data_IF_274108987571
#
_entry.id   IF_274108987571
#
_cell.length_a   1.000
_cell.length_b   1.000
_cell.length_c   1.000
_cell.angle_alpha   90.00
_cell.angle_beta   90.00
_cell.angle_gamma   90.00
#
_symmetry.space_group_name_H-M   'P 1'
#
loop_
_entity.id
_entity.type
_entity.pdbx_description
1 polymer ?
#
# COMPACT_ATOMS: atom_id res chain seq x y z
N UNK A 1 -39.10 43.12 -14.02
CA UNK A 1 -38.87 43.53 -12.45
C UNK A 1 -37.33 43.78 -12.27
N UNK A 2 -36.98 45.07 -12.07
CA UNK A 2 -35.65 45.60 -11.56
C UNK A 2 -35.29 45.05 -10.02
N UNK A 3 -34.60 44.36 -9.20
CA UNK A 3 -34.01 44.03 -8.08
C UNK A 3 -34.08 44.51 -7.20
N UNK A 4 -34.24 45.81 -7.14
CA UNK A 4 -34.94 47.18 -6.10
C UNK A 4 -36.16 46.92 -5.83
N UNK A 5 -36.59 46.35 -7.14
CA UNK A 5 -38.58 46.24 -6.53
C UNK A 5 -38.87 45.10 -6.26
N UNK A 6 -38.11 44.35 -5.47
CA UNK A 6 -38.18 42.99 -4.84
C UNK A 6 -38.28 43.41 -3.19
N UNK A 7 -39.30 42.79 -2.33
CA UNK A 7 -38.82 43.08 -0.87
C UNK A 7 -37.75 42.44 -0.07
N UNK A 8 -37.39 42.94 0.67
CA UNK A 8 -35.93 42.92 1.66
C UNK A 8 -36.05 41.82 1.73
N UNK A 9 -36.81 41.06 2.55
CA UNK A 9 -37.17 39.49 2.92
C UNK A 9 -36.42 38.50 1.41
N UNK A 10 -37.06 38.75 0.13
CA UNK A 10 -36.33 38.14 -0.85
C UNK A 10 -34.89 38.80 -1.44
N UNK A 11 -34.31 40.10 -1.03
CA UNK A 11 -33.17 40.14 -1.36
C UNK A 11 -32.26 39.43 -0.30
N UNK A 12 -32.61 39.27 0.29
CA UNK A 12 -31.89 38.74 1.96
C UNK A 12 -31.57 37.26 1.81
N UNK A 13 -32.91 36.70 1.12
CA UNK A 13 -33.10 35.05 1.15
C UNK A 13 -32.23 34.66 0.12
N UNK A 14 -32.05 35.65 -0.95
CA UNK A 14 -31.09 35.31 -2.29
C UNK A 14 -29.89 34.94 -2.11
N UNK A 15 -29.30 35.77 -1.30
CA UNK A 15 -28.09 36.41 -0.46
C UNK A 15 -27.60 35.23 0.10
N UNK A 16 -28.84 34.56 1.34
CA UNK A 16 -28.35 33.52 2.18
C UNK A 16 -28.56 31.92 1.27
N UNK A 17 -28.90 32.26 0.17
CA UNK A 17 -29.04 31.05 -0.46
C UNK A 17 -28.02 30.59 -1.47
N UNK A 18 -27.61 31.73 -2.04
CA UNK A 18 -26.43 31.54 -2.87
C UNK A 18 -24.97 31.30 -2.11
N UNK A 19 -24.91 31.29 -0.84
CA UNK A 19 -24.24 30.73 0.31
C UNK A 19 -24.01 29.41 0.19
N UNK A 20 -25.37 29.30 0.55
CA UNK A 20 -25.81 27.67 0.60
C UNK A 20 -25.35 27.05 -0.77
N UNK A 21 -25.30 27.61 -1.46
CA UNK A 21 -25.35 26.69 -2.84
C UNK A 21 -23.80 26.37 -2.86
N UNK A 22 -22.73 27.78 -2.18
CA UNK A 22 -21.06 27.54 -2.50
C UNK A 22 -21.22 26.41 -1.36
N UNK A 23 -21.01 26.78 -0.31
CA UNK A 23 -21.27 25.74 0.73
C UNK A 23 -21.61 24.63 0.66
N UNK A 24 -22.08 24.14 -0.41
CA UNK A 24 -23.03 22.79 -0.56
C UNK A 24 -21.80 22.42 -1.76
N UNK A 25 -21.38 23.38 -2.77
CA UNK A 25 -20.12 22.67 -3.57
C UNK A 25 -19.11 22.28 -2.59
N UNK A 26 -19.02 22.82 -2.34
CA UNK A 26 -17.38 23.15 -1.46
C UNK A 26 -17.66 21.62 -0.57
N UNK A 27 -18.54 21.54 -0.19
CA UNK A 27 -18.68 20.17 0.65
C UNK A 27 -18.87 18.32 -0.42
N UNK A 28 -19.70 19.22 -1.56
CA UNK A 28 -19.30 17.59 -2.48
C UNK A 28 -18.29 17.60 -3.09
N UNK A 29 -17.83 18.74 -3.16
CA UNK A 29 -16.01 18.27 -3.90
C UNK A 29 -14.96 18.22 -2.99
N UNK A 30 -14.79 18.58 -1.65
CA UNK A 30 -14.70 18.26 0.05
C UNK A 30 -14.38 16.58 0.09
N UNK A 31 -15.59 16.02 0.18
CA UNK A 31 -16.34 15.02 0.19
C UNK A 31 -15.64 14.09 -1.58
N UNK A 32 -15.81 14.31 -2.28
CA UNK A 32 -14.93 14.10 -3.81
C UNK A 32 -13.71 13.57 -3.25
N UNK A 33 -12.88 14.86 -3.16
CA UNK A 33 -11.53 14.94 -2.82
C UNK A 33 -10.98 14.00 -1.97
N UNK A 34 -11.89 14.24 -0.60
CA UNK A 34 -11.26 12.85 0.62
C UNK A 34 -11.67 11.41 0.34
N UNK A 35 -12.61 11.17 -0.97
CA UNK A 35 -12.90 9.08 -1.13
C UNK A 35 -11.48 9.21 -2.47
N UNK A 36 -11.33 10.10 -3.07
CA UNK A 36 -10.12 9.92 -4.09
C UNK A 36 -9.08 9.33 -3.36
N UNK A 37 -8.64 10.48 -2.04
CA UNK A 37 -7.61 10.56 -1.42
C UNK A 37 -7.51 9.40 -0.92
N UNK A 38 -8.48 8.99 -0.01
CA UNK A 38 -8.36 7.37 1.14
C UNK A 38 -7.97 6.32 -0.05
N UNK A 39 -8.74 6.14 -1.78
CA UNK A 39 -8.72 4.70 -2.14
C UNK A 39 -7.58 5.11 -2.85
N UNK A 40 -6.58 6.04 -2.74
CA UNK A 40 -5.09 6.13 -3.36
C UNK A 40 -4.33 5.46 -2.37
N UNK A 41 -4.67 6.34 -0.70
CA UNK A 41 -4.09 5.87 0.29
C UNK A 41 -4.07 4.18 0.70
N UNK A 42 -5.14 3.76 0.06
CA UNK A 42 -5.33 2.37 0.72
C UNK A 42 -4.97 1.33 -0.48
N UNK A 43 -4.39 1.83 -1.69
CA UNK A 43 -3.75 1.32 -2.94
C UNK A 43 -2.02 1.30 -2.24
N UNK A 44 -1.55 2.64 -1.87
CA UNK A 44 -0.68 2.85 -1.26
C UNK A 44 -0.13 1.88 -0.04
N UNK A 45 -0.68 2.37 0.94
CA UNK A 45 -0.35 1.34 2.14
C UNK A 45 -1.00 -0.17 2.09
N UNK A 46 -2.18 -0.49 1.58
CA UNK A 46 -1.84 -2.08 1.03
C UNK A 46 -1.06 -2.89 0.34
N UNK A 47 -0.86 -2.64 -1.00
CA UNK A 47 -0.44 -3.36 -2.05
C UNK A 47 1.42 -2.82 -1.26
N UNK A 48 1.85 -1.42 -1.94
CA UNK A 48 3.30 -1.31 -2.16
C UNK A 48 4.01 -1.62 -0.48
N UNK A 49 3.55 -1.32 0.49
CA UNK A 49 4.00 -1.34 1.62
C UNK A 49 4.15 -2.88 2.05
N UNK A 50 3.03 -3.79 1.83
CA UNK A 50 3.17 -5.70 1.33
C UNK A 50 3.79 -5.99 0.30
N UNK A 51 3.91 -5.43 -0.71
CA UNK A 51 5.17 -5.61 -1.91
C UNK A 51 6.82 -5.42 -0.99
N UNK A 52 6.72 -4.58 -0.28
CA UNK A 52 7.97 -3.70 0.36
C UNK A 52 8.40 -4.93 1.41
N UNK A 53 7.42 -5.08 1.92
CA UNK A 53 7.68 -6.27 3.15
C UNK A 53 8.17 -7.71 2.43
N UNK A 54 7.36 -8.28 1.67
CA UNK A 54 7.44 -9.04 1.09
C UNK A 54 8.98 -9.56 0.30
N UNK A 55 9.35 -7.91 -0.14
CA UNK A 55 11.08 -8.38 -1.07
C UNK A 55 11.68 -7.98 -0.57
N UNK A 56 11.79 -7.09 1.04
CA UNK A 56 12.45 -6.90 2.19
C UNK A 56 12.81 -8.64 2.70
N UNK A 57 11.73 -9.44 3.07
CA UNK A 57 12.03 -10.52 3.98
C UNK A 57 12.43 -11.71 3.08
N UNK A 58 11.84 -11.64 1.53
CA UNK A 58 12.76 -12.94 0.61
C UNK A 58 14.07 -12.37 0.34
N UNK A 59 14.93 -11.44 0.49
CA UNK A 59 16.05 -10.58 0.37
C UNK A 59 16.99 -11.09 1.36
N UNK A 60 15.68 -11.00 2.89
CA UNK A 60 16.78 -11.49 4.06
C UNK A 60 16.90 -13.30 4.16
N UNK A 61 16.26 -13.27 3.49
CA UNK A 61 16.13 -15.30 3.40
C UNK A 61 17.18 -15.44 2.34
N UNK A 62 17.69 -14.73 1.42
CA UNK A 62 18.72 -15.28 0.42
C UNK A 62 19.40 -14.89 0.84
N UNK A 63 19.87 -13.95 1.50
CA UNK A 63 21.09 -13.56 2.46
C UNK A 63 21.48 -14.53 2.86
N UNK A 64 20.73 -14.95 3.84
CA UNK A 64 20.75 -15.69 5.63
C UNK A 64 21.09 -17.01 5.01
N UNK A 65 20.23 -17.54 3.26
CA UNK A 65 20.94 -18.96 2.54
C UNK A 65 22.03 -18.77 2.59
N UNK A 66 22.69 -17.48 1.61
CA UNK A 66 24.39 -17.86 0.92
C UNK A 66 25.40 -17.47 2.12
N UNK A 67 25.01 -16.95 3.73
CA UNK A 67 25.92 -17.06 4.31
C UNK A 67 25.79 -18.55 5.08
N UNK A 68 24.77 -19.30 5.25
CA UNK A 68 24.90 -20.24 5.74
C UNK A 68 25.18 -21.52 4.72
N UNK A 69 24.72 -21.49 3.58
CA UNK A 69 25.97 -21.96 2.23
C UNK A 69 27.37 -22.21 2.60
N UNK A 70 27.75 -21.12 2.72
CA UNK A 70 29.68 -20.94 2.89
C UNK A 70 29.78 -21.45 4.74
N UNK A 71 28.99 -21.28 5.15
CA UNK A 71 29.16 -22.15 6.55
C UNK A 71 29.03 -24.07 6.55
N UNK A 72 28.12 -24.21 5.39
CA UNK A 72 28.38 -25.77 5.34
C UNK A 72 29.32 -26.23 4.72
N UNK A 73 29.64 -25.07 3.40
CA UNK A 73 31.45 -25.63 3.52
C UNK A 73 32.39 -25.24 3.99
N UNK A 74 32.23 -24.82 4.48
CA UNK A 74 33.34 -24.18 5.16
C UNK A 74 33.94 -25.12 6.83
N UNK A 75 32.91 -25.15 7.10
CA UNK A 75 32.62 -25.80 8.87
C UNK A 75 33.04 -27.27 8.55
N UNK A 76 34.17 -27.83 9.41
CA UNK A 76 34.55 -29.80 10.09
C UNK A 76 33.45 -29.87 10.98
N UNK A 77 32.44 -29.18 11.17
CA UNK A 77 31.46 -29.94 12.85
C UNK A 77 30.75 -30.08 12.13
N UNK A 78 30.04 -31.53 12.16
CA UNK A 78 28.95 -31.75 11.80
C UNK A 78 27.36 -31.44 12.18
N UNK A 79 27.34 -31.00 13.53
CA UNK A 79 26.56 -30.49 14.11
C UNK A 79 26.13 -28.66 13.56
N UNK A 80 27.25 -28.17 13.56
CA UNK A 80 26.98 -26.64 12.57
C UNK A 80 26.52 -26.85 11.67
N UNK A 81 26.50 -28.15 10.60
CA UNK A 81 26.61 -28.46 9.09
C UNK A 81 24.66 -28.87 9.28
N UNK A 82 25.05 -29.64 9.86
CA UNK A 82 23.32 -29.93 10.76
C UNK A 82 22.47 -28.80 10.70
N UNK A 83 23.01 -28.10 11.39
CA UNK A 83 22.33 -26.68 12.07
C UNK A 83 21.82 -25.63 10.88
N UNK A 84 22.98 -25.26 9.54
CA UNK A 84 23.03 -24.60 8.57
C UNK A 84 22.12 -25.32 7.42
N UNK A 85 22.21 -26.71 7.24
CA UNK A 85 20.98 -27.70 6.74
C UNK A 85 19.46 -27.37 6.52
N UNK A 86 19.21 -27.63 8.12
CA UNK A 86 17.69 -27.12 8.72
C UNK A 86 17.63 -25.73 8.28
N UNK A 87 18.07 -24.42 8.83
CA UNK A 87 17.97 -23.28 8.64
C UNK A 87 17.92 -23.35 7.13
N UNK A 88 18.49 -23.48 6.12
CA UNK A 88 18.47 -23.33 5.04
C UNK A 88 17.29 -24.21 4.47
N UNK A 89 16.97 -25.15 4.39
CA UNK A 89 15.53 -26.16 4.90
C UNK A 89 14.10 -25.00 4.83
N UNK A 90 14.53 -24.32 6.27
CA UNK A 90 12.86 -23.50 6.62
C UNK A 90 12.94 -22.25 5.61
N UNK A 91 14.08 -21.63 5.77
CA UNK A 91 13.85 -20.49 4.78
C UNK A 91 13.37 -20.54 3.30
N UNK A 92 14.27 -21.90 2.42
CA UNK A 92 13.46 -22.48 1.45
C UNK A 92 12.16 -22.19 1.60
N UNK A 93 11.47 -22.94 2.40
CA UNK A 93 10.49 -23.00 2.70
C UNK A 93 9.37 -21.82 2.51
N UNK A 94 10.19 -20.89 3.02
CA UNK A 94 9.50 -19.61 3.76
C UNK A 94 9.27 -18.83 2.33
N UNK A 95 10.32 -19.48 1.24
CA UNK A 95 10.72 -18.36 0.08
C UNK A 95 9.86 -18.44 -0.81
N UNK A 96 9.42 -19.84 -0.95
CA UNK A 96 8.66 -20.32 -1.80
C UNK A 96 7.12 -19.79 -1.40
N UNK A 97 6.56 -19.71 -0.40
CA UNK A 97 5.48 -19.30 0.16
C UNK A 97 5.51 -17.79 0.03
N UNK A 98 6.63 -17.28 0.02
CA UNK A 98 6.58 -15.51 -0.32
C UNK A 98 6.44 -15.50 -1.94
N UNK A 99 7.33 -16.33 -2.79
CA UNK A 99 7.50 -16.10 -4.30
C UNK A 99 5.43 -16.56 -4.69
N UNK A 100 4.76 -17.72 -4.24
CA UNK A 100 3.52 -17.79 -4.41
C UNK A 100 2.88 -16.45 -4.07
N UNK A 101 3.27 -15.85 -2.99
CA UNK A 101 2.13 -15.16 -2.80
C UNK A 101 2.13 -13.44 -3.45
N UNK A 102 3.97 -13.32 -3.67
CA UNK A 102 4.09 -12.03 -4.77
C UNK A 102 3.46 -12.11 -6.15
N UNK A 103 3.89 -13.90 -6.95
CA UNK A 103 3.14 -13.93 -8.05
C UNK A 103 1.51 -13.30 -8.03
N UNK A 104 0.87 -13.99 -7.20
CA UNK A 104 -0.44 -13.49 -6.83
C UNK A 104 -0.91 -12.27 -6.65
N UNK A 105 -0.22 -11.80 -5.74
CA UNK A 105 -0.18 -10.47 -5.49
C UNK A 105 0.37 -9.12 -6.38
N UNK A 106 0.94 -9.63 -7.29
CA UNK A 106 2.08 -8.91 -8.29
C UNK A 106 0.84 -8.35 -9.74
N UNK A 107 -0.10 -7.05 -9.04
CA UNK A 107 -0.84 -6.96 -10.02
C UNK A 107 -0.06 -5.23 -11.00
N UNK A 108 0.99 -5.03 -10.91
CA UNK A 108 1.57 -3.93 -11.57
C UNK A 108 2.16 -4.14 -12.67
N UNK A 109 1.94 -3.52 -13.65
CA UNK A 109 2.42 -3.53 -15.12
C UNK A 109 4.12 -3.71 -15.20
N UNK A 110 4.88 -3.08 -14.16
CA UNK A 110 6.05 -2.82 -13.75
C UNK A 110 6.97 -3.85 -13.11
N UNK A 111 5.83 -4.82 -12.63
CA UNK A 111 6.46 -6.60 -11.93
C UNK A 111 6.59 -7.33 -12.99
N UNK A 112 6.39 -6.87 -14.30
CA UNK A 112 6.37 -8.27 -15.46
C UNK A 112 7.02 -8.17 -16.79
N UNK A 113 7.86 -6.82 -16.60
CA UNK A 113 8.98 -6.47 -17.56
C UNK A 113 10.59 -6.95 -17.73
#
# INVERSE_FOLDING_TARGET
MKIKDFSVGIRLAGSFSLILVLVMIMTVTGVGYLNSMLTSTDRVMNNYLLQERMANEWQTAIESNGALGLVLLTSGDPDIRTYAQQRIKKNSARVDILQDKFNRELTSEQGIR
#
